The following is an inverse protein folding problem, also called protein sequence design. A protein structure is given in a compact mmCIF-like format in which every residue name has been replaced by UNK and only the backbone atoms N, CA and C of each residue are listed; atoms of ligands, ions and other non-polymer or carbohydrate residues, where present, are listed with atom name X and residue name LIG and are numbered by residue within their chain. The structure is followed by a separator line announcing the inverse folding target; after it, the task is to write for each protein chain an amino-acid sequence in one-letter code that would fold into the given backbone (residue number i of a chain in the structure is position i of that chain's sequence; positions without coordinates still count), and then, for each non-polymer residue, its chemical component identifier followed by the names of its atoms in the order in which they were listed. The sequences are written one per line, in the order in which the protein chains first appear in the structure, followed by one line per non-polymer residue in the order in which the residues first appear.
data_IF_381979675252
#
_entry.id   IF_381979675252
#
_cell.length_a   1.000
_cell.length_b   1.000
_cell.length_c   1.000
_cell.angle_alpha   90.00
_cell.angle_beta   90.00
_cell.angle_gamma   90.00
#
_symmetry.space_group_name_H-M   'P 1'
#
loop_
_entity.id
_entity.type
_entity.pdbx_description
1 polymer ?
#
# COMPACT_ATOMS: atom_id res chain seq x y z
N UNK A 1 -22.32 -7.29 15.00
CA UNK A 1 -22.36 -8.06 13.69
C UNK A 1 -21.72 -7.78 12.18
N UNK A 2 -20.67 -8.26 11.82
CA UNK A 2 -20.46 -9.49 11.34
C UNK A 2 -21.79 -10.17 10.89
N UNK A 3 -21.31 -10.66 9.71
CA UNK A 3 -19.81 -10.83 8.98
C UNK A 3 -20.35 -11.43 7.10
N UNK A 4 -18.67 -11.04 6.61
CA UNK A 4 -18.76 -11.97 5.33
C UNK A 4 -18.96 -11.20 4.12
N UNK A 5 -18.27 -11.41 3.12
CA UNK A 5 -16.70 -11.60 3.17
C UNK A 5 -16.59 -12.89 1.78
N UNK A 6 -15.42 -13.00 0.95
CA UNK A 6 -15.03 -13.64 -0.19
C UNK A 6 -15.39 -13.65 -1.54
N UNK A 7 -14.78 -13.72 -2.25
CA UNK A 7 -13.63 -13.50 -2.63
C UNK A 7 -13.07 -13.18 -4.43
N UNK A 8 -12.16 -12.46 -4.80
CA UNK A 8 -10.69 -12.47 -5.46
C UNK A 8 -10.77 -13.79 -6.07
N UNK A 9 -10.97 -13.92 -8.10
CA UNK A 9 -10.62 -14.87 -8.83
C UNK A 9 -9.52 -14.59 -10.05
N UNK A 10 -8.39 -15.00 -9.44
CA UNK A 10 -7.38 -14.30 -9.81
C UNK A 10 -7.00 -15.19 -11.27
N UNK A 11 -6.52 -14.60 -12.51
CA UNK A 11 -6.31 -15.19 -13.46
C UNK A 11 -4.73 -14.63 -14.52
N UNK A 12 -3.88 -15.52 -13.81
CA UNK A 12 -2.15 -15.50 -13.88
C UNK A 12 -1.76 -17.08 -14.00
N UNK A 13 -0.75 -17.23 -14.74
CA UNK A 13 -0.25 -18.71 -15.06
C UNK A 13 -1.14 -18.75 -16.52
N UNK A 14 0.80 -18.64 -17.88
CA UNK A 14 2.02 -18.63 -18.22
C UNK A 14 2.47 -19.91 -18.77
N UNK A 15 2.80 -19.76 -19.64
CA UNK A 15 3.90 -21.05 -20.69
C UNK A 15 3.00 -21.16 -21.55
N UNK A 16 3.66 -21.49 -22.65
CA UNK A 16 4.94 -22.26 -22.87
C UNK A 16 5.37 -23.40 -23.99
N UNK A 17 5.29 -23.26 -24.80
CA UNK A 17 5.70 -24.46 -25.70
C UNK A 17 5.47 -23.66 -27.74
N UNK A 18 6.67 -23.17 -28.28
CA UNK A 18 8.09 -24.08 -28.70
C UNK A 18 7.57 -25.27 -29.57
N UNK A 19 8.52 -24.75 -30.57
CA UNK A 19 8.97 -25.84 -31.85
C UNK A 19 8.66 -27.41 -31.66
N UNK A 20 8.73 -28.23 -32.80
CA UNK A 20 9.16 -29.28 -33.41
C UNK A 20 8.99 -30.00 -34.96
N UNK A 21 9.85 -30.21 -35.09
CA UNK A 21 9.31 -31.18 -36.68
C UNK A 21 9.62 -32.85 -36.15
N UNK A 22 9.01 -33.74 -36.92
CA UNK A 22 9.37 -34.95 -36.73
C UNK A 22 7.97 -36.20 -37.01
N UNK A 23 7.70 -36.42 -37.90
CA UNK A 23 6.06 -37.27 -38.38
C UNK A 23 6.95 -38.47 -38.92
N UNK A 24 8.06 -38.70 -39.53
CA UNK A 24 8.02 -40.15 -40.34
C UNK A 24 7.90 -41.30 -39.49
N UNK A 25 6.71 -41.96 -39.70
CA UNK A 25 6.80 -43.38 -39.56
C UNK A 25 6.81 -44.37 -40.17
N UNK A 26 7.92 -45.58 -39.35
CA UNK A 26 8.22 -46.48 -40.27
C UNK A 26 7.67 -47.21 -40.79
N UNK A 27 8.36 -48.12 -41.96
CA UNK A 27 7.95 -49.32 -42.95
C UNK A 27 7.97 -50.18 -42.04
N UNK A 28 7.55 -51.46 -41.79
CA UNK A 28 7.80 -52.64 -41.12
C UNK A 28 8.38 -53.60 -42.24
N UNK A 29 9.44 -54.17 -41.80
CA UNK A 29 9.13 -55.25 -43.17
C UNK A 29 9.32 -56.71 -42.65
N UNK A 30 8.27 -57.23 -43.60
CA UNK A 30 8.16 -58.49 -43.00
C UNK A 30 8.18 -59.28 -44.49
N UNK A 31 8.79 -59.83 -44.93
CA UNK A 31 9.16 -60.48 -46.41
C UNK A 31 9.81 -62.18 -46.23
N UNK A 32 9.29 -62.94 -46.89
CA UNK A 32 10.18 -64.35 -47.41
C UNK A 32 8.70 -65.17 -48.11
N UNK A 33 9.80 -65.26 -49.38
CA UNK A 33 9.34 -66.55 -50.13
C UNK A 33 8.04 -66.77 -51.04
N UNK A 34 8.20 -66.68 -52.57
CA UNK A 34 7.62 -67.23 -53.34
C UNK A 34 6.94 -68.36 -53.04
N UNK A 35 5.77 -68.67 -53.99
CA UNK A 35 6.02 -69.62 -54.98
C UNK A 35 4.78 -69.44 -55.96
N UNK A 36 5.32 -69.98 -56.75
CA UNK A 36 4.19 -70.09 -58.33
C UNK A 36 3.33 -70.93 -58.21
N UNK A 37 2.60 -70.99 -58.34
CA UNK A 37 0.96 -72.03 -58.66
C UNK A 37 0.39 -71.60 -59.63
N UNK A 38 -0.07 -72.27 -60.89
CA UNK A 38 -1.08 -71.66 -62.00
C UNK A 38 -2.57 -71.53 -61.73
N UNK A 39 -2.44 -70.65 -61.36
CA UNK A 39 -4.40 -70.84 -60.95
C UNK A 39 -4.96 -69.43 -61.94
N UNK A 40 -4.78 -68.80 -62.93
CA UNK A 40 -5.53 -68.02 -63.71
C UNK A 40 -6.74 -68.59 -63.86
N UNK A 41 -8.00 -67.77 -62.69
CA UNK A 41 -9.01 -67.94 -63.02
C UNK A 41 -9.85 -66.28 -63.91
N UNK A 42 -10.15 -66.23 -65.24
CA UNK A 42 -10.31 -64.95 -65.44
C UNK A 42 -11.88 -64.42 -65.32
N UNK A 43 -12.61 -65.15 -64.37
CA UNK A 43 -13.81 -65.00 -63.66
C UNK A 43 -14.17 -63.67 -63.10
N UNK A 44 -12.98 -62.77 -62.73
CA UNK A 44 -13.71 -61.53 -62.04
C UNK A 44 -12.89 -60.73 -62.36
N UNK A 45 -13.51 -59.73 -63.58
CA UNK A 45 -13.02 -58.89 -63.98
C UNK A 45 -13.20 -57.46 -62.53
N UNK A 46 -12.55 -56.87 -62.90
CA UNK A 46 -12.67 -55.36 -62.13
C UNK A 46 -13.84 -54.41 -62.56
N UNK A 47 -14.92 -54.12 -61.97
CA UNK A 47 -15.48 -53.17 -62.70
C UNK A 47 -15.58 -51.97 -62.03
N UNK A 48 -14.05 -51.30 -62.77
CA UNK A 48 -13.51 -49.73 -62.53
C UNK A 48 -12.77 -49.52 -63.57
N UNK A 49 -12.24 -49.88 -64.49
CA UNK A 49 -11.60 -49.14 -66.08
C UNK A 49 -11.92 -49.72 -67.06
N UNK A 50 -12.88 -48.89 -67.71
CA UNK A 50 -13.24 -48.68 -69.09
C UNK A 50 -14.11 -47.60 -69.20
N UNK A 51 -13.23 -46.78 -68.38
CA UNK A 51 -13.52 -45.65 -68.68
C UNK A 51 -12.95 -44.65 -69.91
N UNK A 52 -13.51 -44.80 -70.83
CA UNK A 52 -12.63 -44.09 -72.30
C UNK A 52 -12.34 -42.49 -72.10
N UNK A 53 -11.23 -42.13 -72.65
CA UNK A 53 -10.41 -41.07 -72.21
C UNK A 53 -11.03 -39.45 -72.57
N UNK A 54 -12.01 -39.78 -73.35
CA UNK A 54 -13.41 -38.93 -73.65
C UNK A 54 -13.81 -38.45 -71.98
N UNK A 55 -14.06 -39.89 -71.53
CA UNK A 55 -14.77 -39.78 -69.98
C UNK A 55 -14.08 -39.10 -68.93
N UNK A 56 -12.52 -39.70 -68.64
CA UNK A 56 -11.81 -39.69 -67.86
C UNK A 56 -11.53 -37.85 -68.06
N UNK A 57 -11.23 -37.64 -69.33
CA UNK A 57 -11.18 -35.66 -69.13
C UNK A 57 -12.03 -34.73 -68.59
N UNK A 58 -13.48 -35.71 -68.81
CA UNK A 58 -14.87 -34.62 -68.39
C UNK A 58 -14.87 -35.04 -67.08
N UNK A 59 -14.21 -36.32 -66.49
CA UNK A 59 -13.72 -36.13 -64.65
C UNK A 59 -13.13 -34.87 -64.54
N UNK A 60 -12.07 -34.56 -64.91
CA UNK A 60 -10.87 -33.63 -64.46
C UNK A 60 -11.45 -32.21 -65.45
N UNK A 61 -12.29 -32.10 -66.03
CA UNK A 61 -12.74 -30.47 -66.06
C UNK A 61 -13.74 -30.18 -65.69
N UNK A 62 -14.59 -31.48 -64.88
CA UNK A 62 -15.35 -31.02 -63.68
C UNK A 62 -14.52 -30.86 -62.20
N UNK A 63 -13.36 -32.02 -62.12
CA UNK A 63 -12.47 -31.39 -61.01
C UNK A 63 -11.93 -30.09 -60.97
N UNK A 64 -11.46 -29.75 -62.35
CA UNK A 64 -11.11 -28.54 -62.05
C UNK A 64 -12.04 -27.24 -61.72
N UNK A 65 -13.29 -27.53 -62.43
CA UNK A 65 -14.08 -26.53 -62.27
C UNK A 65 -14.53 -26.43 -60.70
N UNK A 66 -14.32 -27.57 -60.17
CA UNK A 66 -14.99 -27.53 -58.54
C UNK A 66 -13.75 -27.24 -57.75
N UNK A 67 -12.57 -27.29 -58.47
CA UNK A 67 -11.14 -26.85 -57.57
C UNK A 67 -11.47 -25.08 -57.41
N UNK A 68 -11.46 -24.65 -59.04
CA UNK A 68 -11.80 -23.67 -59.33
C UNK A 68 -12.60 -22.46 -58.48
N UNK A 69 -13.82 -23.48 -58.07
CA UNK A 69 -15.31 -22.92 -57.43
C UNK A 69 -14.88 -22.58 -55.69
N UNK A 70 -13.90 -23.57 -55.48
CA UNK A 70 -13.37 -24.13 -53.78
C UNK A 70 -12.03 -22.92 -53.73
N UNK A 71 -11.66 -22.70 -54.48
CA UNK A 71 -10.59 -21.43 -54.32
C UNK A 71 -11.03 -19.96 -54.23
N UNK A 72 -11.95 -19.64 -55.51
CA UNK A 72 -13.07 -18.95 -54.75
C UNK A 72 -13.71 -18.71 -53.93
N UNK A 73 -14.17 -19.21 -53.27
CA UNK A 73 -15.06 -19.49 -52.17
C UNK A 73 -14.48 -19.18 -51.12
N UNK A 74 -13.09 -19.86 -50.57
CA UNK A 74 -11.74 -20.08 -49.88
C UNK A 74 -12.07 -18.20 -49.83
N UNK A 75 -11.46 -18.08 -51.13
CA UNK A 75 -10.73 -16.20 -51.09
C UNK A 75 -11.82 -15.28 -50.67
N UNK A 76 -13.01 -15.62 -51.00
CA UNK A 76 -14.71 -14.70 -50.23
C UNK A 76 -14.54 -15.28 -48.47
N UNK A 77 -14.09 -15.90 -48.11
CA UNK A 77 -14.47 -16.81 -46.94
C UNK A 77 -13.13 -15.95 -46.10
N UNK A 78 -11.96 -15.80 -46.71
CA UNK A 78 -10.97 -15.56 -46.10
C UNK A 78 -10.77 -13.59 -45.88
N UNK A 79 -11.54 -13.12 -47.06
CA UNK A 79 -11.87 -11.68 -47.27
C UNK A 79 -12.61 -11.11 -45.90
N UNK A 80 -14.00 -12.35 -45.86
CA UNK A 80 -15.11 -11.61 -45.18
C UNK A 80 -14.07 -12.00 -43.23
N UNK A 81 -13.41 -13.17 -43.28
CA UNK A 81 -13.09 -12.92 -41.61
C UNK A 81 -12.21 -11.79 -41.64
N UNK A 82 -11.21 -11.10 -42.82
CA UNK A 82 -9.97 -10.30 -41.98
C UNK A 82 -11.11 -8.63 -42.14
N UNK A 83 -12.09 -8.51 -43.41
CA UNK A 83 -12.33 -7.27 -43.13
C UNK A 83 -14.08 -7.38 -42.84
N UNK A 84 -14.78 -8.46 -42.15
CA UNK A 84 -16.10 -8.59 -42.15
C UNK A 84 -16.70 -7.53 -41.31
N UNK A 85 -15.97 -6.87 -40.00
CA UNK A 85 -15.94 -5.68 -39.54
C UNK A 85 -16.20 -4.39 -40.04
N UNK A 86 -15.44 -4.07 -41.03
CA UNK A 86 -15.16 -2.84 -41.31
C UNK A 86 -16.73 -1.94 -41.85
N UNK A 87 -17.63 -2.88 -42.59
CA UNK A 87 -19.09 -2.16 -43.03
C UNK A 87 -19.89 -2.30 -41.63
N UNK A 88 -19.37 -2.65 -40.45
CA UNK A 88 -20.37 -2.33 -39.56
C UNK A 88 -19.83 -1.39 -38.52
N UNK A 89 -18.24 -1.22 -37.76
CA UNK A 89 -17.80 -0.02 -37.85
C UNK A 89 -18.02 1.23 -38.46
N UNK A 90 -18.10 1.35 -39.52
CA UNK A 90 -18.21 2.16 -40.73
C UNK A 90 -20.04 2.92 -40.21
N UNK A 91 -20.76 1.95 -40.21
CA UNK A 91 -22.17 2.46 -39.82
C UNK A 91 -22.05 3.17 -38.02
N UNK A 92 -21.54 2.28 -37.42
CA UNK A 92 -21.71 3.11 -35.93
C UNK A 92 -21.43 4.04 -35.96
N UNK A 93 -20.31 4.20 -36.57
CA UNK A 93 -19.48 5.68 -36.46
C UNK A 93 -20.40 6.99 -37.56
N UNK A 94 -20.91 6.64 -39.16
CA UNK A 94 -21.93 7.47 -39.46
C UNK A 94 -23.29 7.76 -38.66
N UNK A 95 -23.78 6.63 -37.54
CA UNK A 95 -25.20 6.79 -36.45
C UNK A 95 -24.31 7.96 -35.26
N UNK A 96 -22.92 7.63 -34.87
CA UNK A 96 -22.44 8.33 -33.82
C UNK A 96 -22.27 9.69 -34.42
N UNK A 97 -21.94 10.32 -35.52
CA UNK A 97 -20.98 11.55 -35.70
C UNK A 97 -22.28 11.94 -36.75
N UNK A 98 -23.31 11.38 -36.54
CA UNK A 98 -24.49 11.81 -37.70
C UNK A 98 -24.82 12.27 -38.95
N UNK A 99 -23.75 11.65 -39.65
CA UNK A 99 -23.20 12.06 -40.93
C UNK A 99 -23.97 11.95 -42.56
N UNK A 100 -23.64 13.23 -42.69
CA UNK A 100 -24.82 13.17 -43.77
C UNK A 100 -24.91 12.89 -45.13
N UNK A 101 -25.71 12.39 -45.43
CA UNK A 101 -26.09 11.33 -46.96
C UNK A 101 -25.28 12.32 -48.22
N UNK A 102 -24.76 11.76 -49.01
CA UNK A 102 -24.57 12.54 -50.13
C UNK A 102 -25.46 12.75 -51.06
N UNK A 103 -24.85 13.96 -51.62
CA UNK A 103 -25.80 14.53 -52.38
C UNK A 103 -26.03 14.62 -54.14
N UNK A 104 -25.29 13.20 -54.70
CA UNK A 104 -24.98 12.56 -55.98
C UNK A 104 -25.77 11.43 -56.13
N UNK A 105 -26.18 11.06 -57.28
CA UNK A 105 -26.80 9.39 -57.72
C UNK A 105 -25.29 9.02 -59.04
N UNK A 106 -24.83 7.67 -58.38
CA UNK A 106 -23.69 7.03 -59.28
C UNK A 106 -23.24 6.54 -58.45
N UNK A 107 -22.39 5.28 -58.99
CA UNK A 107 -22.47 4.36 -59.64
C UNK A 107 -22.47 2.82 -59.30
N UNK A 108 -23.25 1.89 -60.44
CA UNK A 108 -23.08 1.04 -59.82
C UNK A 108 -21.69 0.13 -60.18
N UNK A 109 -21.43 -1.35 -59.38
CA UNK A 109 -19.86 -2.01 -59.51
C UNK A 109 -19.78 -2.40 -60.65
N UNK A 110 -18.68 -2.15 -61.37
CA UNK A 110 -17.81 -3.27 -61.98
C UNK A 110 -16.63 -3.40 -60.93
N UNK A 111 -16.46 -4.86 -61.28
CA UNK A 111 -15.66 -5.95 -60.48
C UNK A 111 -14.38 -5.76 -59.58
N UNK A 112 -14.24 -6.38 -59.07
CA UNK A 112 -13.07 -6.92 -58.05
C UNK A 112 -13.21 -5.48 -56.92
N UNK A 113 -14.09 -5.28 -56.32
CA UNK A 113 -15.16 -4.58 -55.00
C UNK A 113 -14.46 -4.98 -53.63
N UNK A 114 -14.58 -4.31 -52.63
CA UNK A 114 -14.38 -4.75 -51.48
C UNK A 114 -15.67 -5.26 -50.73
N UNK A 115 -15.58 -6.28 -49.54
CA UNK A 115 -17.09 -6.02 -49.24
C UNK A 115 -18.27 -4.66 -48.95
N UNK A 116 -19.21 -5.00 -49.74
CA UNK A 116 -20.08 -3.46 -49.74
C UNK A 116 -20.52 -2.84 -48.32
N UNK A 117 -20.25 -1.73 -48.43
CA UNK A 117 -20.49 -1.23 -46.98
C UNK A 117 -22.20 -0.55 -46.58
N UNK A 118 -22.73 -0.98 -47.82
CA UNK A 118 -24.09 -0.45 -47.78
C UNK A 118 -24.46 0.73 -47.75
N UNK A 119 -23.19 1.87 -47.46
CA UNK A 119 -23.57 3.35 -47.73
C UNK A 119 -22.01 4.05 -48.58
N UNK A 120 -22.25 5.18 -49.08
CA UNK A 120 -21.54 5.19 -50.61
C UNK A 120 -20.19 5.36 -49.75
N UNK A 121 -19.00 5.72 -50.39
CA UNK A 121 -17.87 5.77 -50.27
C UNK A 121 -17.28 6.96 -49.58
N UNK A 122 -18.20 8.31 -50.08
CA UNK A 122 -17.59 9.53 -49.62
C UNK A 122 -18.13 9.66 -47.76
N UNK A 123 -19.54 9.04 -47.87
CA UNK A 123 -20.11 8.99 -46.06
C UNK A 123 -19.65 8.06 -45.63
N UNK A 124 -19.02 7.14 -45.92
CA UNK A 124 -17.78 6.11 -45.00
C UNK A 124 -16.23 7.01 -44.53
N UNK A 125 -16.02 7.81 -45.96
CA UNK A 125 -14.67 8.64 -45.58
C UNK A 125 -15.16 9.34 -44.62
N UNK A 126 -16.29 10.55 -44.87
CA UNK A 126 -16.53 11.40 -43.72
C UNK A 126 -16.85 11.15 -42.50
N UNK A 127 -17.16 10.09 -42.07
CA UNK A 127 -17.56 9.14 -41.34
C UNK A 127 -16.18 9.08 -40.24
N UNK A 128 -15.55 8.72 -40.89
CA UNK A 128 -14.01 8.16 -40.35
C UNK A 128 -12.98 9.09 -39.51
N UNK A 129 -13.37 10.29 -41.03
CA UNK A 129 -12.62 11.77 -40.64
C UNK A 129 -13.49 12.59 -39.35
N UNK A 130 -14.35 12.61 -39.27
CA UNK A 130 -15.02 12.91 -38.16
C UNK A 130 -15.22 12.19 -36.51
N UNK A 131 -15.15 10.73 -36.51
CA UNK A 131 -14.93 10.23 -35.53
C UNK A 131 -13.50 9.99 -35.05
N UNK A 132 -12.30 10.04 -36.22
CA UNK A 132 -10.94 10.29 -35.74
C UNK A 132 -11.10 11.62 -35.29
N UNK A 133 -11.59 12.42 -35.78
CA UNK A 133 -10.88 13.95 -35.11
C UNK A 133 -11.89 14.09 -33.58
N UNK A 134 -12.87 13.43 -33.08
CA UNK A 134 -13.75 13.59 -31.93
C UNK A 134 -12.59 12.50 -31.25
N UNK A 135 -12.21 11.79 -31.58
CA UNK A 135 -11.94 10.46 -30.30
C UNK A 135 -10.06 11.75 -30.68
N UNK A 136 -9.34 12.22 -31.26
CA UNK A 136 -8.63 13.19 -31.46
C UNK A 136 -8.49 13.97 -29.99
N UNK A 137 -9.38 14.78 -30.03
CA UNK A 137 -10.20 15.46 -29.33
C UNK A 137 -10.34 15.19 -27.56
N UNK A 138 -11.09 13.81 -27.26
CA UNK A 138 -11.23 13.40 -26.19
C UNK A 138 -10.20 12.75 -25.90
N UNK A 139 -8.88 11.98 -26.07
CA UNK A 139 -7.78 11.76 -26.27
C UNK A 139 -7.21 13.10 -25.50
N UNK A 140 -7.30 13.71 -26.41
CA UNK A 140 -6.86 15.11 -25.43
C UNK A 140 -6.90 15.59 -23.95
N UNK A 141 -8.23 15.37 -23.82
CA UNK A 141 -9.24 15.43 -22.63
C UNK A 141 -8.53 14.60 -21.46
N UNK A 142 -8.28 13.20 -21.74
CA UNK A 142 -7.60 12.35 -20.88
C UNK A 142 -6.64 12.22 -20.78
N UNK A 143 -5.67 13.12 -21.47
CA UNK A 143 -4.31 13.32 -21.56
C UNK A 143 -4.09 14.47 -20.75
N UNK A 144 -5.16 15.45 -20.46
CA UNK A 144 -5.28 16.36 -19.49
C UNK A 144 -5.58 16.27 -18.26
N UNK A 145 -6.66 15.39 -18.03
CA UNK A 145 -7.32 14.47 -16.80
C UNK A 145 -5.57 13.65 -16.32
N UNK A 146 -5.38 13.23 -16.73
CA UNK A 146 -3.83 12.57 -16.40
C UNK A 146 -2.75 12.90 -16.37
N UNK A 147 -2.00 14.43 -16.83
CA UNK A 147 -1.28 15.39 -16.50
C UNK A 147 -2.07 16.05 -15.21
N UNK A 148 -3.31 16.61 -14.84
CA UNK A 148 -3.14 16.91 -13.71
C UNK A 148 -3.85 16.28 -12.41
N UNK A 149 -4.12 14.86 -12.90
CA UNK A 149 -3.95 14.08 -11.86
C UNK A 149 -2.24 13.91 -11.04
N UNK A 150 -1.11 13.65 -12.14
CA UNK A 150 0.27 13.53 -11.85
C UNK A 150 0.40 14.71 -11.01
N UNK A 151 0.67 16.01 -11.84
CA UNK A 151 0.64 17.00 -10.83
C UNK A 151 -0.11 17.58 -9.49
N UNK A 152 -1.17 16.62 -9.29
CA UNK A 152 -1.54 16.42 -7.94
C UNK A 152 -0.99 15.21 -6.86
N UNK A 153 -0.42 14.38 -7.67
CA UNK A 153 -0.06 13.08 -7.36
C UNK A 153 1.64 13.68 -6.50
N UNK A 154 2.22 14.29 -7.51
CA UNK A 154 3.49 14.72 -6.91
C UNK A 154 3.27 15.97 -5.63
N UNK A 155 2.46 17.32 -5.88
CA UNK A 155 2.25 17.85 -4.66
C UNK A 155 1.88 16.78 -3.60
N UNK A 156 1.38 15.69 -3.52
CA UNK A 156 1.20 14.93 -2.01
C UNK A 156 2.28 14.00 -1.75
N UNK A 157 2.92 13.67 -2.96
CA UNK A 157 4.49 12.85 -2.59
C UNK A 157 5.28 13.82 -2.11
N UNK A 158 5.88 15.05 -2.10
CA UNK A 158 5.97 16.41 -1.67
C UNK A 158 5.58 16.97 -0.24
N UNK A 159 4.46 16.18 0.02
CA UNK A 159 3.52 16.36 0.99
C UNK A 159 3.58 15.40 2.17
N UNK A 160 3.90 14.23 1.78
CA UNK A 160 4.42 12.88 2.68
C UNK A 160 5.75 13.23 2.68
N UNK A 161 6.63 13.17 2.25
CA UNK A 161 7.68 13.30 2.02
C UNK A 161 8.15 14.50 3.43
N UNK A 162 7.68 15.58 3.40
CA UNK A 162 7.63 16.88 4.53
C UNK A 162 7.40 16.18 5.32
N UNK A 163 5.85 15.15 5.75
CA UNK A 163 5.75 14.58 7.00
C UNK A 163 6.41 13.61 7.60
N UNK A 164 6.90 13.11 6.79
CA UNK A 164 7.85 11.33 6.86
C UNK A 164 9.37 12.36 7.79
N UNK A 165 9.72 13.66 7.24
CA UNK A 165 10.84 14.25 7.61
C UNK A 165 10.31 14.45 9.42
N UNK A 166 9.48 14.78 9.33
CA UNK A 166 8.50 15.89 10.88
C UNK A 166 8.19 14.66 11.77
N UNK A 167 7.56 13.33 11.35
CA UNK A 167 8.15 11.98 12.06
C UNK A 167 8.68 11.78 12.28
N UNK A 168 10.03 11.82 11.52
CA UNK A 168 11.37 10.67 11.90
C UNK A 168 12.60 12.12 13.11
N UNK A 169 11.59 13.39 12.89
CA UNK A 169 12.69 14.20 13.63
C UNK A 169 12.35 14.57 15.10
N UNK A 170 10.34 14.20 15.38
CA UNK A 170 9.74 13.85 16.17
C UNK A 170 9.94 12.16 17.15
N UNK A 171 10.48 11.44 16.11
CA UNK A 171 11.36 10.20 16.81
C UNK A 171 12.79 10.28 17.45
N UNK A 172 13.21 11.10 16.88
CA UNK A 172 15.00 11.17 17.22
C UNK A 172 14.41 12.08 18.80
N UNK A 173 13.47 13.47 18.58
CA UNK A 173 13.49 13.95 20.00
C UNK A 173 12.72 12.82 20.84
N UNK A 174 12.28 12.27 20.99
CA UNK A 174 11.50 11.51 21.74
C UNK A 174 12.28 10.02 21.91
N UNK A 175 13.45 9.75 21.29
CA UNK A 175 14.41 8.28 21.15
C UNK A 175 15.35 9.53 22.69
N UNK A 176 15.40 11.03 22.00
CA UNK A 176 16.55 11.87 23.25
C UNK A 176 15.95 11.83 24.06
N UNK A 177 15.06 12.34 24.50
CA UNK A 177 14.03 12.38 25.37
C UNK A 177 14.13 11.18 26.43
N UNK A 178 13.83 9.96 25.70
CA UNK A 178 14.07 8.36 26.30
C UNK A 178 15.11 8.28 27.03
N UNK A 179 16.37 8.63 26.52
CA UNK A 179 17.67 8.14 26.78
C UNK A 179 18.20 9.51 28.29
N UNK A 180 17.45 10.51 28.04
CA UNK A 180 17.57 11.39 29.25
C UNK A 180 16.79 11.14 30.58
N UNK A 181 15.90 10.65 29.90
CA UNK A 181 14.77 10.25 31.40
C UNK A 181 15.62 8.65 32.06
N UNK A 182 16.14 7.93 31.00
CA UNK A 182 17.19 6.48 31.46
C UNK A 182 17.85 7.48 32.54
N UNK A 183 18.90 8.22 32.00
CA UNK A 183 19.72 8.99 32.69
C UNK A 183 19.52 9.30 34.43
N UNK A 184 18.38 10.06 34.13
CA UNK A 184 17.79 10.64 35.66
C UNK A 184 17.41 9.20 36.40
N UNK A 185 16.65 8.49 35.83
CA UNK A 185 16.12 7.04 36.82
C UNK A 185 17.44 6.12 37.38
N UNK A 186 18.59 5.83 36.25
CA UNK A 186 19.85 6.01 37.00
C UNK A 186 20.33 6.60 38.18
N UNK A 187 20.18 7.72 37.91
CA UNK A 187 21.30 8.81 39.19
C UNK A 187 20.21 8.52 40.24
N UNK A 188 18.71 8.32 40.05
CA UNK A 188 17.83 8.30 41.25
C UNK A 188 18.09 6.71 42.02
N UNK A 189 17.96 5.82 41.20
CA UNK A 189 18.28 4.75 41.93
C UNK A 189 19.97 4.62 42.32
N UNK A 190 20.97 5.42 42.34
CA UNK A 190 22.19 5.30 42.69
C UNK A 190 22.07 6.28 44.24
N UNK A 191 20.91 7.34 44.23
CA UNK A 191 21.20 8.18 45.31
C UNK A 191 20.05 7.46 46.23
N UNK A 192 19.55 6.78 45.50
CA UNK A 192 18.36 6.62 46.98
C UNK A 192 19.12 5.33 47.24
N UNK A 193 20.16 3.98 46.56
CA UNK A 193 21.08 3.77 47.47
C UNK A 193 21.65 4.44 48.35
N UNK A 194 22.51 5.31 47.92
CA UNK A 194 23.48 6.45 49.05
C UNK A 194 22.62 6.64 50.24
N UNK A 195 21.52 6.95 50.13
CA UNK A 195 20.50 7.29 50.96
C UNK A 195 20.38 6.10 51.86
N UNK A 196 20.05 5.21 51.36
CA UNK A 196 20.08 3.42 52.63
C UNK A 196 21.53 3.04 52.88
N UNK A 197 22.12 3.52 52.38
CA UNK A 197 23.81 2.79 53.08
C UNK A 197 24.27 4.43 54.10
N UNK A 198 24.12 5.51 53.87
CA UNK A 198 24.46 6.83 54.58
C UNK A 198 23.60 6.65 55.89
N UNK A 199 21.71 5.87 56.30
CA UNK A 199 21.22 5.85 56.96
C UNK A 199 21.99 4.78 57.95
N UNK A 200 22.04 3.57 57.46
CA UNK A 200 23.12 2.54 58.04
C UNK A 200 24.39 3.26 58.78
N UNK A 201 24.91 3.36 58.40
CA UNK A 201 25.98 4.41 59.04
C UNK A 201 26.04 5.01 60.03
N UNK A 202 24.86 6.09 59.80
CA UNK A 202 24.08 7.01 61.13
C UNK A 202 23.54 6.09 61.94
N UNK A 203 22.81 5.27 61.91
CA UNK A 203 22.67 4.18 62.80
C UNK A 203 23.18 3.07 63.93
N UNK A 204 24.44 3.16 62.89
CA UNK A 204 25.37 2.55 63.42
C UNK A 204 26.73 3.46 64.62
N UNK A 205 26.62 4.50 63.71
CA UNK A 205 27.63 6.03 64.75
C UNK A 205 26.65 6.14 66.05
N UNK A 206 25.34 6.38 65.86
CA UNK A 206 24.44 6.31 66.52
C UNK A 206 24.14 5.34 68.18
N UNK A 207 24.24 4.06 67.50
CA UNK A 207 24.73 2.80 68.20
C UNK A 207 26.08 2.85 69.25
N UNK A 208 27.48 3.00 68.66
CA UNK A 208 28.48 3.47 69.17
C UNK A 208 28.26 4.96 70.49
N UNK A 209 27.19 5.90 69.90
CA UNK A 209 27.27 6.96 70.95
C UNK A 209 26.44 6.21 72.28
N UNK A 210 25.26 5.46 71.87
CA UNK A 210 24.56 5.17 73.21
C UNK A 210 25.17 4.23 74.19
N UNK A 211 25.93 3.63 73.45
CA UNK A 211 26.99 2.38 74.05
C UNK A 211 27.84 2.75 74.93
N UNK A 212 28.37 3.96 74.54
CA UNK A 212 29.22 4.91 75.13
C UNK A 212 29.02 5.69 76.33
N UNK A 213 27.43 6.20 76.14
CA UNK A 213 26.81 7.17 77.46
C UNK A 213 26.31 5.79 78.62
N UNK A 214 25.83 4.88 77.53
CA UNK A 214 25.35 3.90 78.46
C UNK A 214 26.38 3.15 79.45
N UNK A 215 27.62 3.07 78.95
CA UNK A 215 29.03 2.85 79.86
C UNK A 215 29.49 4.28 80.59
N UNK A 216 29.32 5.74 80.30
CA UNK A 216 29.51 6.53 81.50
C UNK A 216 28.64 6.60 82.29
N UNK A 217 26.92 6.00 82.43
CA UNK A 217 26.06 6.07 83.28
C UNK A 217 25.87 5.06 84.11
N UNK A 218 26.56 3.77 83.55
CA UNK A 218 26.77 2.64 84.37
C UNK A 218 28.24 3.10 85.04
N UNK A 219 28.93 4.27 84.53
CA UNK A 219 30.32 3.90 85.70
C UNK A 219 29.82 5.41 86.70
N UNK A 220 29.04 5.86 86.76
CA UNK A 220 28.99 6.97 87.46
C UNK A 220 27.61 6.54 88.36
N UNK A 221 27.11 5.53 88.25
CA UNK A 221 25.70 5.16 89.00
C UNK A 221 26.70 4.04 90.09
N UNK A 222 28.20 4.28 90.15
CA UNK A 222 29.02 3.09 91.26
C UNK A 222 29.70 4.68 92.17
N UNK A 223 29.69 6.02 91.54
CA UNK A 223 29.66 6.67 92.28
C UNK A 223 28.28 7.58 93.00
N UNK A 224 27.08 7.71 92.52
CA UNK A 224 26.24 8.18 92.91
C UNK A 224 26.62 6.98 94.50
N UNK A 225 26.21 7.52 95.58
CA UNK A 225 25.91 7.31 96.56
C UNK A 225 24.73 7.91 96.96
N UNK A 226 23.47 7.22 96.94
CA UNK A 226 22.58 7.79 96.99
C UNK A 226 22.32 8.41 98.40
N UNK A 227 22.45 9.90 98.24
CA UNK A 227 21.84 10.39 99.80
C UNK A 227 21.27 10.02 100.55
N UNK A 228 21.22 9.55 102.10
CA UNK A 228 20.10 9.59 103.15
C UNK A 228 18.93 10.50 102.30
N UNK A 229 18.00 10.07 102.85
CA UNK A 229 16.63 11.09 103.07
C UNK A 229 17.08 11.74 104.36
N UNK A 230 17.68 13.07 104.15
CA UNK A 230 17.85 13.52 105.64
C UNK A 230 16.48 14.38 105.87
N UNK A 231 15.98 13.98 106.84
CA UNK A 231 14.86 14.73 107.55
C UNK A 231 15.26 16.51 107.87
N UNK A 232 15.50 16.65 106.81
CA UNK A 232 15.74 18.13 107.06
C UNK A 232 14.87 18.79 107.45
N UNK A 233 15.34 20.09 108.58
CA UNK A 233 14.18 20.82 109.33
C UNK A 233 13.30 21.52 108.33
N UNK A 234 11.92 21.31 108.60
CA UNK A 234 10.49 21.88 107.99
C UNK A 234 10.61 23.25 108.10
N UNK A 235 11.81 23.95 107.65
CA UNK A 235 11.59 25.32 107.41
C UNK A 235 9.74 25.34 107.05
N UNK A 236 9.18 26.54 107.95
CA UNK A 236 8.61 27.20 107.74
C UNK A 236 8.62 28.14 106.28
N UNK A 237 7.47 27.81 105.50
CA UNK A 237 7.56 28.88 104.05
C UNK A 237 7.00 29.93 104.28
N UNK A 238 7.36 31.04 105.36
CA UNK A 238 6.88 31.90 105.71
C UNK A 238 6.38 32.83 104.43
N UNK A 239 5.35 33.44 103.84
CA UNK A 239 4.68 33.70 103.02
C UNK A 239 5.39 34.87 102.13
N UNK A 240 5.77 34.50 100.89
CA UNK A 240 6.66 35.72 100.24
C UNK A 240 5.45 35.89 99.02
N UNK A 241 4.67 37.21 99.10
CA UNK A 241 3.65 37.38 98.45
C UNK A 241 4.56 38.20 97.08
N UNK A 242 4.80 37.18 96.02
CA UNK A 242 4.90 37.11 94.88
C UNK A 242 3.59 36.83 94.06
N UNK A 243 2.78 37.44 93.88
CA UNK A 243 2.67 39.01 93.29
C UNK A 243 2.23 38.99 92.06
N UNK A 244 1.12 38.98 91.38
CA UNK A 244 0.33 38.71 90.32
C UNK A 244 1.57 39.64 88.85
N UNK A 245 1.89 38.91 88.37
CA UNK A 245 2.29 39.48 86.99
C UNK A 245 1.69 38.96 85.61
N UNK A 246 0.32 39.19 85.42
CA UNK A 246 -0.72 38.81 84.08
C UNK A 246 0.06 39.39 83.15
N UNK A 247 1.39 39.46 82.68
CA UNK A 247 1.24 40.10 81.12
C UNK A 247 0.63 39.59 79.94
N UNK A 248 -0.34 40.15 79.91
CA UNK A 248 -1.53 40.17 79.20
C UNK A 248 -1.08 39.77 77.27
N UNK A 249 -1.52 38.84 76.29
CA UNK A 249 -0.87 38.74 75.33
C UNK A 249 -0.96 39.04 73.75
N UNK A 250 -1.00 40.31 73.85
CA UNK A 250 -0.98 41.29 72.60
C UNK A 250 -0.37 42.52 72.23
N UNK A 251 0.88 42.25 71.92
CA UNK A 251 1.43 43.46 71.29
C UNK A 251 2.41 43.13 69.82
N UNK A 252 1.28 43.15 68.72
CA UNK A 252 1.53 43.47 67.25
C UNK A 252 1.95 44.74 66.73
N UNK A 253 2.82 44.70 66.12
CA UNK A 253 3.12 46.34 65.37
C UNK A 253 2.98 46.15 63.91
N UNK A 254 2.03 46.07 63.24
CA UNK A 254 1.68 45.58 61.63
C UNK A 254 3.42 46.57 60.81
N UNK A 255 2.59 46.76 59.29
CA UNK A 255 3.39 47.66 58.77
C UNK A 255 5.51 47.92 58.76
N UNK A 256 6.41 47.82 57.85
CA UNK A 256 5.83 48.17 56.16
C UNK A 256 7.28 47.08 55.48
N UNK A 257 7.64 47.17 54.41
CA UNK A 257 7.50 47.91 53.13
C UNK A 257 7.76 47.34 51.65
N UNK A 258 6.88 47.69 50.58
CA UNK A 258 6.74 47.12 49.57
C UNK A 258 7.92 46.51 48.76
N UNK A 259 8.12 45.69 47.63
CA UNK A 259 8.59 45.79 46.30
C UNK A 259 7.80 44.72 45.26
N UNK A 260 7.13 45.92 44.32
CA UNK A 260 7.79 44.77 43.18
C UNK A 260 6.59 44.60 42.01
N UNK A 261 5.23 45.38 41.04
CA UNK A 261 4.78 44.60 40.55
C UNK A 261 5.48 44.20 39.19
N UNK A 262 5.31 43.67 38.39
CA UNK A 262 6.25 43.22 37.59
C UNK A 262 5.18 42.24 35.84
N UNK A 263 4.34 43.55 35.56
CA UNK A 263 3.60 43.12 34.13
C UNK A 263 4.47 42.89 33.34
N UNK A 264 5.02 41.93 32.59
CA UNK A 264 5.56 41.56 31.62
C UNK A 264 4.69 41.37 29.88
N UNK A 265 3.76 42.47 29.72
CA UNK A 265 3.41 42.29 29.24
C UNK A 265 3.53 41.92 27.62
N UNK A 266 3.19 40.97 26.88
CA UNK A 266 3.73 40.33 25.44
C UNK A 266 3.51 41.20 24.35
N UNK A 267 4.33 42.22 24.18
CA UNK A 267 5.17 42.49 22.65
C UNK A 267 4.14 41.80 21.66
N UNK A 268 2.77 42.62 21.00
CA UNK A 268 2.41 42.10 20.24
C UNK A 268 3.20 43.20 18.52
N UNK A 269 3.36 42.47 18.05
CA UNK A 269 4.42 42.69 16.72
C UNK A 269 3.27 43.38 15.86
N UNK A 270 3.18 44.68 15.21
CA UNK A 270 2.33 45.30 14.37
C UNK A 270 2.89 45.28 12.97
N UNK A 271 2.04 44.35 11.91
CA UNK A 271 2.55 43.85 10.58
C UNK A 271 1.54 44.19 9.74
N UNK A 272 2.35 45.64 9.63
CA UNK A 272 1.67 46.77 7.85
C UNK A 272 2.30 45.33 6.87
N UNK A 273 0.96 44.87 5.87
CA UNK A 273 1.04 44.65 4.12
C UNK A 273 -0.75 44.81 4.04
N UNK A 274 -1.05 45.84 3.47
CA UNK A 274 -2.01 45.85 2.20
C UNK A 274 -1.96 46.87 1.44
#
# INVERSE_FOLDING_TARGET
MLTGGHNEGNFDGNAGSAMTCGGKREQSSFGMANNDNANRNPGRRSATDDLTAKSQRRVDDIVAQVDEEMDRRARHAARARYWGWLPMVIRDWIIGERVPSPRYPGDAPTDHRLPPLGVPMEQAFTAHVAFSRCEAMRNGELSDEVRVLREKNDRLERKNDRLGEQVETLRLQVSQLMGQHGQIVDIMQEHDVRITENRVANEETQAMVQASDAMLNAWVAQFIEEPPQDDGPQFEVNDLEEGDFDEDPDEDPEEDEDDGDADSDVSQVTMDSD
#
